data_IF_875893919905
#
_entry.id   IF_875893919905
#
_cell.length_a   1.000
_cell.length_b   1.000
_cell.length_c   1.000
_cell.angle_alpha   90.00
_cell.angle_beta   90.00
_cell.angle_gamma   90.00
#
_symmetry.space_group_name_H-M   'P 1'
#
loop_
_entity.id
_entity.type
_entity.pdbx_description
1 polymer ?
#
# COMPACT_ATOMS: atom_id res chain seq x y z
N UNK A 1 12.84 2.39 14.82
CA UNK A 1 12.27 2.98 16.27
C UNK A 1 13.01 3.76 16.43
N UNK A 2 12.22 4.87 17.45
CA UNK A 2 12.66 6.39 17.84
C UNK A 2 12.55 5.72 19.89
N UNK A 3 13.26 6.28 20.26
CA UNK A 3 13.60 5.53 21.70
C UNK A 3 13.19 6.71 22.40
N UNK A 4 12.57 8.12 22.13
CA UNK A 4 11.36 8.50 22.67
C UNK A 4 10.46 7.57 22.93
N UNK A 5 9.75 6.88 21.80
CA UNK A 5 8.32 5.91 22.12
C UNK A 5 8.82 4.97 23.21
N UNK A 6 10.29 4.41 23.19
CA UNK A 6 9.99 3.50 24.55
C UNK A 6 10.39 3.95 25.65
N UNK A 7 10.92 5.27 25.66
CA UNK A 7 10.67 5.84 27.01
C UNK A 7 9.28 6.59 27.73
N UNK A 8 8.19 6.82 26.15
CA UNK A 8 6.91 6.65 26.56
C UNK A 8 5.85 5.57 26.91
N UNK A 9 6.45 4.68 26.43
CA UNK A 9 5.09 3.49 26.75
C UNK A 9 5.71 2.68 27.35
N UNK A 10 7.35 2.63 27.26
CA UNK A 10 8.13 1.38 28.04
C UNK A 10 7.57 0.93 28.85
N UNK A 11 8.16 -0.99 29.63
CA UNK A 11 7.31 -1.29 30.80
C UNK A 11 7.50 -0.19 31.96
N UNK A 12 8.59 0.39 32.45
CA UNK A 12 9.32 1.40 33.64
C UNK A 12 8.35 3.01 33.41
N UNK A 13 7.89 2.72 31.98
CA UNK A 13 6.96 4.35 32.20
C UNK A 13 5.85 4.22 33.00
N UNK A 14 5.49 5.60 33.86
CA UNK A 14 3.90 5.48 34.03
C UNK A 14 2.95 5.92 32.93
N UNK A 15 3.31 6.01 31.89
CA UNK A 15 2.11 6.47 30.69
C UNK A 15 1.32 5.31 30.53
N UNK A 16 0.28 5.03 30.60
CA UNK A 16 -1.28 4.55 30.29
C UNK A 16 -0.72 3.54 28.65
N UNK A 17 -0.39 2.39 28.08
CA UNK A 17 -0.38 1.77 27.13
C UNK A 17 -2.19 3.14 26.42
N UNK A 18 -2.28 2.34 24.72
CA UNK A 18 -3.12 2.99 23.96
C UNK A 18 -4.32 2.11 24.27
N UNK A 19 -5.67 2.70 24.58
CA UNK A 19 -6.82 2.24 25.28
C UNK A 19 -7.49 1.99 23.90
N UNK A 20 -7.16 2.61 22.59
CA UNK A 20 -7.53 2.88 21.78
C UNK A 20 -6.94 3.10 20.61
N UNK A 21 -7.12 1.72 19.10
CA UNK A 21 -6.63 2.41 18.20
C UNK A 21 -7.42 2.20 17.03
N UNK A 22 -7.27 3.34 16.10
CA UNK A 22 -7.94 3.81 15.17
C UNK A 22 -7.60 3.96 14.00
N UNK A 23 -7.57 2.55 12.56
CA UNK A 23 -7.53 2.10 11.72
C UNK A 23 -7.93 2.48 10.67
N UNK A 24 -7.50 3.31 9.86
CA UNK A 24 -7.90 4.03 8.63
C UNK A 24 -7.56 3.38 7.42
N UNK A 25 -8.29 2.80 6.50
CA UNK A 25 -7.95 2.53 4.90
C UNK A 25 -8.39 0.97 5.07
N UNK A 26 -8.30 0.18 6.29
CA UNK A 26 -8.21 -1.08 6.34
C UNK A 26 -8.29 -2.17 5.69
N UNK A 27 -9.15 -1.78 3.54
CA UNK A 27 -8.38 -2.62 2.89
C UNK A 27 -7.05 -2.38 2.07
N UNK A 28 -6.76 -1.52 2.72
CA UNK A 28 -5.23 -1.60 2.35
C UNK A 28 -4.01 -2.16 2.82
N UNK A 29 -4.51 -2.94 4.02
CA UNK A 29 -4.25 -4.52 5.08
C UNK A 29 -4.37 -5.54 4.47
N UNK A 30 -4.19 -5.94 3.55
CA UNK A 30 -3.75 -7.17 2.94
C UNK A 30 -3.24 -8.04 2.24
N UNK A 31 -3.40 -9.16 1.59
CA UNK A 31 -2.19 -9.77 1.10
C UNK A 31 -0.22 -9.96 2.04
N UNK A 32 0.46 -9.71 1.45
CA UNK A 32 1.65 -9.58 1.69
C UNK A 32 1.75 -8.74 2.68
N UNK A 33 1.19 -7.44 2.58
CA UNK A 33 1.15 -6.16 3.44
C UNK A 33 0.52 -6.61 4.51
N UNK A 34 -0.67 -6.68 4.39
CA UNK A 34 -1.63 -7.14 5.68
C UNK A 34 -1.15 -8.73 6.30
N UNK A 35 -0.28 -9.38 6.09
CA UNK A 35 0.35 -10.29 6.54
C UNK A 35 1.21 -9.99 7.09
N UNK A 36 2.15 -9.08 6.76
CA UNK A 36 3.21 -8.59 7.59
C UNK A 36 2.97 -7.50 9.08
N UNK A 37 1.63 -6.92 8.70
CA UNK A 37 0.95 -5.92 9.46
C UNK A 37 0.04 -6.91 10.79
N UNK A 38 -0.14 -7.82 10.36
CA UNK A 38 -0.77 -8.59 10.98
C UNK A 38 -0.26 -9.66 12.55
N UNK A 39 1.58 -10.11 11.54
CA UNK A 39 2.64 -10.54 12.37
C UNK A 39 2.71 -9.47 13.43
N UNK A 40 3.20 -8.33 13.08
CA UNK A 40 3.39 -6.71 13.97
C UNK A 40 2.24 -6.26 14.86
N UNK A 41 1.09 -6.57 14.95
CA UNK A 41 0.05 -6.31 15.70
C UNK A 41 -0.16 -7.62 16.41
N UNK A 42 0.59 -8.83 16.78
CA UNK A 42 1.19 -9.14 17.73
C UNK A 42 2.14 -8.76 18.84
N UNK A 43 3.00 -7.90 18.54
CA UNK A 43 3.72 -7.03 19.48
C UNK A 43 3.02 -5.70 19.76
N UNK A 44 2.07 -5.47 19.20
CA UNK A 44 1.49 -4.19 19.91
C UNK A 44 0.51 -4.64 21.29
N UNK A 45 -0.32 -5.87 20.43
CA UNK A 45 -1.56 -6.96 21.31
C UNK A 45 -0.40 -7.43 23.27
N UNK A 46 1.00 -7.73 22.51
CA UNK A 46 1.93 -8.37 23.77
C UNK A 46 2.00 -7.40 24.56
N UNK A 47 2.48 -5.91 23.92
CA UNK A 47 3.04 -4.60 25.31
C UNK A 47 1.52 -4.29 25.30
N UNK A 48 0.54 -4.29 25.19
CA UNK A 48 -0.52 -3.74 25.67
C UNK A 48 -0.84 -4.81 26.65
N UNK A 49 -0.89 -5.86 26.31
CA UNK A 49 -1.21 -6.67 27.49
C UNK A 49 -0.39 -7.01 28.54
N UNK A 50 0.81 -6.88 28.68
CA UNK A 50 1.74 -6.69 29.97
C UNK A 50 1.69 -5.42 30.47
N UNK A 51 0.92 -4.47 30.34
CA UNK A 51 -0.07 -3.35 31.14
C UNK A 51 -1.60 -3.61 31.21
N UNK A 52 -1.74 -4.73 31.15
CA UNK A 52 -3.50 -5.28 31.52
C UNK A 52 -4.40 -4.20 30.60
N UNK A 53 -3.70 -3.73 29.21
CA UNK A 53 -4.55 -3.12 28.33
C UNK A 53 -5.05 -4.11 27.06
N UNK A 54 -6.24 -4.14 27.01
CA UNK A 54 -6.68 -4.54 25.63
C UNK A 54 -7.24 -3.69 24.44
N UNK A 55 -6.50 -3.21 23.91
CA UNK A 55 -6.81 -1.84 23.23
C UNK A 55 -8.03 -2.13 22.09
N UNK A 56 -9.40 -0.96 22.00
CA UNK A 56 -10.02 -1.59 21.27
C UNK A 56 -9.38 -0.99 19.94
N UNK A 57 -9.95 -1.96 18.92
CA UNK A 57 -9.31 -1.29 17.37
C UNK A 57 -10.82 -0.81 16.51
N UNK A 58 -10.94 0.13 16.26
CA UNK A 58 -12.08 0.34 15.64
C UNK A 58 -11.47 0.65 13.83
N UNK A 59 -11.68 0.02 12.87
CA UNK A 59 -11.25 0.23 11.69
C UNK A 59 -12.55 0.90 10.61
N UNK A 60 -12.15 1.28 9.83
CA UNK A 60 -12.72 2.05 8.58
C UNK A 60 -12.31 2.05 7.37
N UNK A 61 -13.14 1.01 6.53
CA UNK A 61 -13.14 1.07 5.24
C UNK A 61 -14.00 1.29 4.17
N UNK A 62 -13.86 1.54 3.07
CA UNK A 62 -14.49 1.80 1.97
C UNK A 62 -15.19 0.55 0.97
N UNK A 63 -14.16 -0.53 0.72
CA UNK A 63 -14.66 -1.63 0.05
C UNK A 63 -13.85 -3.10 0.30
N UNK A 64 -14.26 -3.40 1.35
CA UNK A 64 -14.15 -5.01 1.75
C UNK A 64 -14.94 -6.02 1.79
N UNK A 65 -14.53 -7.00 0.94
CA UNK A 65 -14.97 -8.83 1.09
C UNK A 65 -14.30 -9.37 2.08
N UNK A 66 -15.05 -9.99 3.28
CA UNK A 66 -15.20 -11.01 4.37
C UNK A 66 -14.56 -10.05 5.22
N UNK A 67 -14.70 -8.79 5.96
CA UNK A 67 -14.27 -7.79 6.94
C UNK A 67 -13.90 -8.85 7.98
N UNK A 68 -14.61 -9.75 8.57
CA UNK A 68 -14.96 -10.38 9.70
C UNK A 68 -13.72 -11.27 9.97
N UNK A 69 -13.48 -12.08 9.05
CA UNK A 69 -12.50 -12.57 8.70
C UNK A 69 -11.31 -12.17 8.93
N UNK A 70 -10.65 -11.07 7.72
CA UNK A 70 -9.84 -10.29 7.50
C UNK A 70 -9.13 -9.73 8.69
N UNK A 71 -10.04 -9.02 9.50
CA UNK A 71 -10.10 -8.18 11.10
C UNK A 71 -10.08 -9.65 12.25
N UNK A 72 -10.10 -10.45 11.86
CA UNK A 72 -10.00 -11.81 13.04
C UNK A 72 -8.42 -12.30 13.44
N UNK A 73 -8.30 -12.47 11.86
CA UNK A 73 -6.45 -12.73 11.56
C UNK A 73 -5.67 -11.83 11.66
N UNK A 74 -6.17 -10.55 11.89
CA UNK A 74 -5.20 -9.49 11.66
C UNK A 74 -4.72 -8.59 13.19
N UNK A 75 -5.87 -8.69 14.48
CA UNK A 75 -6.17 -8.36 15.41
C UNK A 75 -6.09 -9.28 16.52
N UNK A 76 -6.79 -10.87 16.44
CA UNK A 76 -7.29 -11.83 17.22
C UNK A 76 -8.40 -10.97 18.30
N UNK A 77 -9.62 -10.32 17.71
CA UNK A 77 -10.14 -9.94 18.22
C UNK A 77 -11.88 -10.47 17.92
N UNK A 78 -13.04 -10.17 18.52
CA UNK A 78 -14.25 -10.50 18.04
C UNK A 78 -14.54 -9.30 17.02
N UNK A 79 -15.07 -9.03 15.57
CA UNK A 79 -15.27 -8.17 14.90
C UNK A 79 -16.46 -7.99 14.82
N UNK A 80 -17.18 -6.91 15.16
CA UNK A 80 -18.91 -6.58 14.86
C UNK A 80 -18.62 -5.22 13.68
N UNK A 81 -19.37 -5.75 12.45
CA UNK A 81 -19.41 -4.25 11.30
C UNK A 81 -20.46 -3.54 11.71
N UNK A 82 -20.12 -2.30 11.29
CA UNK A 82 -21.52 -1.25 11.52
C UNK A 82 -21.58 -0.42 10.23
N UNK A 83 -22.02 -0.24 9.76
CA UNK A 83 -23.62 -0.29 10.09
C UNK A 83 -23.77 -1.91 9.52
N UNK A 84 -24.50 -2.81 9.98
CA UNK A 84 -25.47 -3.56 10.07
C UNK A 84 -25.32 -3.90 8.63
N UNK A 85 -25.47 -4.86 7.72
CA UNK A 85 -26.19 -4.83 6.36
C UNK A 85 -27.91 -4.60 6.56
N UNK A 86 -27.91 -3.96 5.53
CA UNK A 86 -29.49 -3.44 5.22
C UNK A 86 -30.66 -4.10 4.79
N UNK A 87 -31.64 -3.66 4.92
CA UNK A 87 -32.76 -4.92 3.76
C UNK A 87 -32.41 -4.34 2.29
N UNK A 88 -31.95 -3.21 1.96
CA UNK A 88 -31.75 -2.60 0.87
C UNK A 88 -29.91 -2.35 0.45
N UNK A 89 -29.35 -3.10 -0.76
CA UNK A 89 -27.74 -2.31 -1.32
C UNK A 89 -27.88 -1.09 -1.44
N UNK A 90 -29.23 -0.53 -1.62
CA UNK A 90 -29.14 1.17 -2.24
C UNK A 90 -28.91 2.25 -0.93
N UNK A 91 -29.69 1.24 0.43
CA UNK A 91 -29.65 2.47 1.78
C UNK A 91 -28.99 1.65 2.72
N UNK A 92 -28.29 2.54 3.15
CA UNK A 92 -27.41 1.91 4.24
C UNK A 92 -27.40 3.23 5.35
N UNK A 93 -26.89 2.82 6.59
CA UNK A 93 -27.11 3.70 7.66
C UNK A 93 -26.11 5.55 7.51
N UNK A 94 -25.47 5.01 6.69
CA UNK A 94 -24.49 6.22 6.44
C UNK A 94 -25.00 7.00 4.85
N UNK A 95 -25.15 6.41 3.86
CA UNK A 95 -25.51 6.56 2.69
C UNK A 95 -26.94 6.21 2.15
N UNK A 96 -27.28 6.64 1.47
CA UNK A 96 -28.14 6.19 0.10
C UNK A 96 -27.93 6.29 -1.12
N UNK A 97 -28.00 5.35 -2.07
CA UNK A 97 -27.54 6.00 -3.77
C UNK A 97 -28.76 6.64 -4.33
N UNK A 98 -27.99 7.93 -4.73
CA UNK A 98 -28.65 8.95 -5.60
C UNK A 98 -28.82 8.62 -7.44
N UNK A 99 -29.67 8.06 -7.52
CA UNK A 99 -29.96 7.59 -8.80
C UNK A 99 -29.98 8.72 -9.94
N UNK A 100 -29.03 8.66 -11.10
CA UNK A 100 -28.75 9.22 -12.01
C UNK A 100 -30.09 9.32 -12.78
N UNK A 101 -30.35 11.02 -12.85
CA UNK A 101 -31.87 11.33 -13.53
C UNK A 101 -31.68 12.47 -14.42
N UNK A 102 -31.24 11.92 -15.87
CA UNK A 102 -30.99 13.22 -16.59
C UNK A 102 -32.30 13.91 -17.02
N UNK A 103 -33.19 13.87 -16.68
CA UNK A 103 -34.59 14.46 -17.21
C UNK A 103 -34.44 15.51 -15.65
N UNK A 104 -33.61 15.37 -14.56
CA UNK A 104 -33.80 16.05 -13.60
C UNK A 104 -32.45 16.90 -13.52
N UNK A 105 -31.26 16.47 -14.46
CA UNK A 105 -30.43 17.55 -14.29
C UNK A 105 -29.05 16.99 -13.44
N UNK A 106 -29.54 15.38 -12.31
CA UNK A 106 -28.54 14.76 -11.88
C UNK A 106 -27.93 13.79 -13.09
N UNK A 107 -26.62 14.11 -13.04
CA UNK A 107 -25.24 13.57 -13.58
C UNK A 107 -24.35 13.04 -12.62
N UNK A 108 -23.90 11.63 -12.78
CA UNK A 108 -23.29 10.63 -12.52
C UNK A 108 -21.56 10.90 -12.77
N UNK A 109 -21.10 10.05 -12.57
CA UNK A 109 -19.67 9.17 -13.16
C UNK A 109 -19.81 8.35 -14.51
N UNK A 110 -19.27 8.58 -15.59
CA UNK A 110 -20.02 7.67 -17.05
C UNK A 110 -18.79 7.18 -16.94
N UNK A 111 -18.88 5.69 -17.15
CA UNK A 111 -17.73 4.62 -17.82
C UNK A 111 -17.36 4.61 -19.20
N UNK A 112 -16.30 4.52 -20.06
CA UNK A 112 -16.44 4.35 -21.34
C UNK A 112 -15.03 3.11 -21.71
N UNK A 113 -15.41 1.82 -21.91
CA UNK A 113 -14.32 1.00 -22.13
C UNK A 113 -13.65 1.43 -24.03
N UNK A 114 -12.75 1.25 -23.80
CA UNK A 114 -12.18 1.06 -25.29
C UNK A 114 -11.00 0.26 -25.18
N UNK A 115 -11.44 -0.56 -26.43
CA UNK A 115 -10.31 -1.59 -26.74
C UNK A 115 -10.14 -1.70 -28.04
N UNK A 116 -8.98 -0.98 -28.63
CA UNK A 116 -7.74 -0.59 -29.60
C UNK A 116 -7.90 -1.85 -30.49
N UNK A 117 -8.42 -1.97 -31.68
CA UNK A 117 -8.35 -2.71 -32.91
C UNK A 117 -6.97 -2.47 -33.78
N UNK A 118 -6.45 -3.23 -34.14
CA UNK A 118 -5.60 -2.86 -35.31
C UNK A 118 -4.23 -2.14 -34.80
N UNK A 119 -4.36 -1.25 -33.69
CA UNK A 119 -3.36 -0.65 -32.67
C UNK A 119 -2.66 -0.84 -31.34
N UNK A 120 -1.43 -0.75 -31.76
CA UNK A 120 -0.73 -0.83 -30.37
C UNK A 120 -1.27 -0.01 -29.42
N UNK A 121 -1.27 -0.64 -27.90
CA UNK A 121 -1.97 -0.18 -26.48
C UNK A 121 -1.05 1.58 -26.72
N UNK A 122 0.52 1.64 -26.97
CA UNK A 122 1.08 3.12 -26.85
C UNK A 122 0.54 3.95 -28.18
N UNK A 123 -0.05 3.55 -29.66
CA UNK A 123 -0.44 4.58 -30.24
C UNK A 123 -1.76 4.97 -29.81
N UNK A 124 -2.80 3.99 -28.80
CA UNK A 124 -3.83 4.53 -28.69
C UNK A 124 -3.47 5.06 -27.53
N UNK A 125 -3.10 4.57 -26.53
CA UNK A 125 -2.63 5.68 -25.82
C UNK A 125 -2.59 7.12 -25.83
N UNK A 126 -1.01 7.71 -27.07
CA UNK A 126 -0.82 8.60 -27.17
C UNK A 126 -2.38 9.49 -27.80
N UNK A 127 -2.72 8.86 -28.73
CA UNK A 127 -4.13 9.47 -29.54
C UNK A 127 -5.24 9.49 -28.16
N UNK A 128 -5.86 8.77 -27.28
CA UNK A 128 -6.32 9.28 -26.02
C UNK A 128 -6.14 10.31 -25.27
N UNK A 129 -4.86 10.67 -25.12
CA UNK A 129 -4.50 11.76 -24.62
C UNK A 129 -4.55 12.88 -25.15
N UNK A 130 -3.97 12.67 -26.60
CA UNK A 130 -4.19 13.81 -27.19
C UNK A 130 -5.53 14.61 -27.53
N UNK A 131 -6.84 13.58 -27.85
CA UNK A 131 -7.73 13.78 -27.87
C UNK A 131 -8.65 14.54 -27.27
N UNK A 132 -8.22 13.96 -25.54
CA UNK A 132 -9.20 14.05 -24.72
C UNK A 132 -8.47 15.66 -24.10
N UNK A 133 -7.16 15.82 -24.15
CA UNK A 133 -6.53 17.42 -23.87
C UNK A 133 -7.21 18.07 -25.20
N UNK A 134 -6.94 17.78 -26.34
CA UNK A 134 -7.21 18.98 -27.16
C UNK A 134 -8.84 19.33 -27.43
N UNK A 135 -9.72 18.40 -27.16
CA UNK A 135 -11.08 18.23 -26.91
C UNK A 135 -11.64 19.31 -26.02
N UNK A 136 -10.91 19.13 -24.97
CA UNK A 136 -10.82 19.87 -23.28
C UNK A 136 -11.18 21.29 -23.86
N UNK A 137 -10.07 21.74 -24.40
CA UNK A 137 -9.22 22.98 -24.96
C UNK A 137 -10.44 23.94 -25.93
N UNK A 138 -11.11 23.02 -26.92
CA UNK A 138 -11.35 23.41 -28.33
C UNK A 138 -13.22 23.41 -27.92
N UNK A 139 -13.73 23.03 -26.53
CA UNK A 139 -15.11 23.34 -25.89
C UNK A 139 -15.25 24.87 -25.68
N UNK A 140 -16.25 25.20 -26.41
CA UNK A 140 -16.89 26.28 -26.03
C UNK A 140 -17.51 26.47 -24.54
N UNK A 141 -16.75 26.48 -23.68
CA UNK A 141 -17.24 26.62 -22.08
C UNK A 141 -16.94 27.59 -21.07
N UNK A 142 -17.80 28.04 -20.41
CA UNK A 142 -17.04 29.08 -19.17
C UNK A 142 -15.97 28.07 -18.86
N UNK A 143 -14.80 29.27 -18.25
CA UNK A 143 -13.77 28.88 -17.75
C UNK A 143 -13.96 28.14 -16.72
N UNK A 144 -15.16 28.58 -15.02
CA UNK A 144 -15.06 27.54 -14.38
C UNK A 144 -15.52 26.11 -14.99
N UNK A 145 -16.37 25.55 -15.88
CA UNK A 145 -16.61 24.38 -16.59
C UNK A 145 -15.29 24.06 -17.30
N UNK A 146 -14.30 24.37 -17.78
CA UNK A 146 -13.54 24.33 -18.52
C UNK A 146 -12.29 23.92 -17.28
N UNK A 147 -12.10 24.55 -16.52
CA UNK A 147 -11.22 23.73 -15.33
C UNK A 147 -11.68 22.81 -14.82
N UNK A 148 -12.83 22.30 -14.76
CA UNK A 148 -13.18 20.97 -14.33
C UNK A 148 -13.08 19.73 -15.21
N UNK A 149 -12.56 19.74 -16.75
CA UNK A 149 -12.31 19.05 -17.70
C UNK A 149 -10.80 19.10 -18.17
N UNK A 150 -10.04 20.33 -17.35
CA UNK A 150 -8.95 20.83 -17.90
C UNK A 150 -7.60 20.00 -17.58
N UNK A 151 -7.36 19.06 -16.20
CA UNK A 151 -6.34 18.28 -16.15
C UNK A 151 -6.94 16.57 -16.39
N UNK A 152 -6.31 15.90 -17.32
CA UNK A 152 -6.79 14.63 -17.88
C UNK A 152 -5.71 13.88 -16.40
N UNK A 153 -6.24 13.20 -15.88
CA UNK A 153 -5.91 11.93 -14.40
C UNK A 153 -5.30 10.85 -15.81
N UNK A 154 -4.17 10.17 -15.64
CA UNK A 154 -4.04 9.33 -16.29
C UNK A 154 -3.23 7.88 -15.46
N UNK A 155 -4.34 7.24 -15.02
CA UNK A 155 -4.03 5.80 -14.46
C UNK A 155 -3.34 5.04 -14.40
N UNK A 156 -2.36 4.37 -14.18
CA UNK A 156 -1.17 3.27 -14.40
C UNK A 156 -1.45 2.17 -13.76
N UNK A 157 -1.01 0.89 -14.04
CA UNK A 157 -0.91 -0.45 -12.93
C UNK A 157 0.40 -0.28 -12.52
N UNK A 158 1.60 -0.09 -13.03
CA UNK A 158 2.90 0.23 -12.95
C UNK A 158 3.69 1.46 -13.29
N UNK A 159 4.67 1.63 -12.28
CA UNK A 159 5.45 2.68 -12.29
C UNK A 159 5.98 2.54 -13.19
N UNK A 160 6.25 1.53 -13.95
CA UNK A 160 7.43 1.15 -15.49
C UNK A 160 6.56 1.81 -16.55
N UNK A 161 5.39 1.34 -16.87
CA UNK A 161 4.11 2.03 -17.45
C UNK A 161 4.31 3.53 -17.75
N UNK A 162 4.08 4.40 -16.25
CA UNK A 162 3.84 5.56 -15.87
C UNK A 162 5.32 6.24 -16.86
N UNK A 163 6.31 5.84 -16.24
CA UNK A 163 7.37 5.94 -16.80
C UNK A 163 7.92 6.24 -18.36
N UNK A 164 7.36 5.19 -18.68
CA UNK A 164 6.94 5.16 -20.35
C UNK A 164 6.24 6.11 -20.93
N UNK A 165 4.85 6.31 -19.99
CA UNK A 165 3.60 7.42 -20.60
C UNK A 165 4.46 8.84 -20.24
N UNK A 166 5.54 9.87 -19.24
CA UNK A 166 6.14 10.52 -19.22
C UNK A 166 6.04 10.97 -19.71
N UNK A 167 7.17 10.01 -20.91
CA UNK A 167 8.38 10.35 -22.25
C UNK A 167 6.84 10.78 -23.20
N UNK A 168 6.09 9.77 -23.30
CA UNK A 168 5.06 9.99 -24.48
C UNK A 168 4.69 11.42 -24.14
N UNK A 169 4.24 12.04 -23.16
CA UNK A 169 3.57 12.87 -23.02
C UNK A 169 4.49 14.26 -23.43
N UNK A 170 5.59 13.82 -23.11
CA UNK A 170 6.46 15.63 -23.82
C UNK A 170 6.75 15.67 -24.80
N UNK A 171 6.99 14.17 -25.46
CA UNK A 171 6.94 14.01 -27.23
C UNK A 171 6.19 13.95 -28.05
N UNK A 172 5.52 12.35 -28.17
CA UNK A 172 4.53 11.96 -29.26
C UNK A 172 3.36 12.73 -28.73
N UNK A 173 2.49 13.11 -27.86
CA UNK A 173 1.29 13.51 -27.55
C UNK A 173 1.05 14.78 -27.60
N UNK A 174 2.49 15.87 -27.56
CA UNK A 174 2.27 17.14 -27.80
C UNK A 174 2.22 16.85 -29.95
N UNK A 175 2.98 16.56 -30.01
CA UNK A 175 3.09 15.99 -31.64
C UNK A 175 1.55 16.03 -32.46
N UNK A 176 0.77 15.07 -31.43
CA UNK A 176 -0.37 14.20 -32.14
C UNK A 176 -1.44 15.64 -31.93
N UNK A 177 -1.08 16.36 -30.66
CA UNK A 177 -2.18 17.39 -30.47
C UNK A 177 -2.03 18.36 -31.51
N UNK A 178 -0.57 18.71 -32.21
CA UNK A 178 -0.51 19.75 -33.38
C UNK A 178 -1.31 19.41 -34.72
N UNK A 179 -1.16 17.96 -34.91
CA UNK A 179 -1.52 17.38 -35.95
C UNK A 179 -3.37 17.03 -35.65
N UNK A 180 -3.96 17.09 -34.62
CA UNK A 180 -4.77 17.02 -33.98
C UNK A 180 -5.90 18.44 -34.09
N UNK A 181 -5.06 19.33 -33.62
CA UNK A 181 -5.59 20.95 -33.62
C UNK A 181 -5.90 21.25 -35.42
N UNK A 182 -4.39 21.12 -36.03
CA UNK A 182 -4.46 21.54 -37.78
C UNK A 182 -5.34 20.82 -38.58
N UNK A 183 -6.09 19.32 -38.09
CA UNK A 183 -7.14 18.59 -39.22
C UNK A 183 -8.12 18.97 -38.69
N UNK A 184 -8.60 19.41 -37.54
CA UNK A 184 -9.71 20.37 -37.23
C UNK A 184 -10.10 21.23 -36.75
N UNK A 185 -9.14 22.32 -37.63
CA UNK A 185 -8.62 23.63 -38.23
C UNK A 185 -9.50 24.62 -36.69
N UNK A 186 -8.36 24.19 -35.57
CA UNK A 186 -8.69 24.60 -34.41
C UNK A 186 -7.29 24.86 -33.41
N UNK A 187 -6.94 25.72 -32.48
CA UNK A 187 -6.24 26.32 -32.13
C UNK A 187 -5.49 25.65 -30.99
N UNK A 188 -4.25 24.88 -31.55
CA UNK A 188 -3.47 24.22 -30.19
C UNK A 188 -3.43 24.37 -28.82
N UNK A 189 -3.64 23.34 -28.44
CA UNK A 189 -3.89 23.01 -26.72
C UNK A 189 -2.26 23.39 -26.33
N UNK A 190 -1.70 23.69 -25.78
CA UNK A 190 -0.23 23.78 -24.99
C UNK A 190 -0.29 23.34 -24.14
N UNK A 191 0.96 21.68 -24.04
CA UNK A 191 1.09 21.51 -22.42
C UNK A 191 2.37 21.75 -21.69
N UNK A 192 2.11 22.65 -20.82
CA UNK A 192 3.03 23.75 -20.38
C UNK A 192 3.56 22.24 -19.04
N UNK A 193 2.92 21.81 -18.47
CA UNK A 193 3.34 20.97 -17.64
C UNK A 193 2.30 19.15 -16.78
N UNK A 194 3.44 18.60 -16.32
CA UNK A 194 2.90 16.96 -16.32
C UNK A 194 3.13 16.46 -14.94
N UNK A 195 2.15 16.02 -14.45
CA UNK A 195 2.65 16.14 -12.55
C UNK A 195 2.62 14.30 -12.10
N UNK A 196 2.97 14.39 -11.63
CA UNK A 196 3.23 12.77 -11.04
C UNK A 196 2.58 13.01 -9.44
N UNK A 197 2.16 11.75 -9.38
CA UNK A 197 1.44 11.09 -8.02
C UNK A 197 1.59 9.48 -7.94
N UNK A 198 3.48 9.31 -7.35
CA UNK A 198 3.86 8.08 -7.30
C UNK A 198 4.58 8.21 -6.06
N UNK A 199 4.52 6.73 -5.80
CA UNK A 199 5.78 6.18 -4.60
C UNK A 199 6.85 6.75 -4.86
N UNK A 200 7.41 7.03 -5.94
CA UNK A 200 8.72 7.51 -6.34
C UNK A 200 9.11 8.61 -6.24
N UNK A 201 8.18 9.46 -5.72
CA UNK A 201 7.88 11.13 -5.62
C UNK A 201 8.52 11.46 -3.80
N UNK A 202 9.02 12.51 -3.80
CA UNK A 202 9.34 12.94 -2.41
C UNK A 202 7.95 13.35 -1.68
N UNK A 203 7.44 13.33 -0.46
CA UNK A 203 6.69 13.67 0.15
C UNK A 203 6.75 15.53 0.09
N UNK A 204 7.68 16.29 -0.26
CA UNK A 204 7.88 17.40 -0.39
C UNK A 204 7.00 17.61 -1.96
N UNK A 205 7.58 16.84 -3.08
CA UNK A 205 7.08 17.32 -3.89
C UNK A 205 5.56 16.62 -4.62
N UNK A 206 5.58 15.98 -3.90
CA UNK A 206 3.80 15.17 -3.61
C UNK A 206 2.82 16.62 -3.09
N UNK A 207 3.17 17.10 -1.69
CA UNK A 207 2.56 17.70 -1.42
C UNK A 207 2.32 19.10 -1.90
N UNK A 208 3.28 19.56 -2.60
CA UNK A 208 3.66 20.69 -3.60
C UNK A 208 2.91 20.59 -4.89
N UNK A 209 2.73 18.97 -5.49
CA UNK A 209 1.45 18.72 -6.38
C UNK A 209 0.20 18.93 -6.28
N UNK A 210 -0.44 18.37 -4.96
CA UNK A 210 -1.68 18.40 -4.03
C UNK A 210 -1.83 19.73 -3.92
N UNK A 211 -0.89 21.09 -3.57
CA UNK A 211 -1.68 22.35 -3.30
C UNK A 211 -1.85 22.96 -4.96
N UNK A 212 -0.75 22.47 -5.60
CA UNK A 212 -1.30 23.34 -6.72
C UNK A 212 -2.08 22.15 -7.61
N UNK A 213 -3.06 21.31 -7.31
CA UNK A 213 -4.09 20.86 -7.38
C UNK A 213 -4.68 20.97 -7.12
N UNK A 214 -4.66 21.84 -5.87
CA UNK A 214 -5.89 22.51 -4.93
C UNK A 214 -6.71 23.71 -5.64
N UNK A 215 -5.23 24.83 -6.04
CA UNK A 215 -5.18 25.96 -5.42
C UNK A 215 -5.02 26.71 -7.01
N UNK A 216 -4.66 25.96 -8.05
CA UNK A 216 -4.15 26.56 -9.03
C UNK A 216 -5.59 26.21 -10.19
N UNK A 217 -6.63 26.91 -10.26
CA UNK A 217 -7.54 26.70 -11.55
C UNK A 217 -6.83 27.30 -12.86
N UNK A 218 -7.76 26.61 -13.53
CA UNK A 218 -7.69 27.03 -14.98
C UNK A 218 -8.49 28.41 -15.43
N UNK A 219 -8.33 29.76 -15.48
CA UNK A 219 -9.00 30.98 -15.66
C UNK A 219 -7.79 31.52 -17.14
N UNK A 220 -8.16 32.57 -17.54
CA UNK A 220 -7.75 33.20 -18.50
C UNK A 220 -6.69 33.98 -17.81
N UNK A 221 -7.30 34.35 -16.30
CA UNK A 221 -6.51 35.61 -15.46
C UNK A 221 -5.33 34.80 -14.52
N UNK A 222 -4.98 33.43 -14.33
CA UNK A 222 -4.41 32.54 -14.16
C UNK A 222 -3.16 32.42 -14.73
N UNK A 223 -3.84 32.24 -16.09
CA UNK A 223 -2.47 32.02 -17.89
C UNK A 223 -1.47 33.86 -17.92
N UNK A 224 -2.38 34.67 -17.41
CA UNK A 224 -1.79 36.10 -17.29
C UNK A 224 -0.94 36.57 -16.78
N UNK A 225 -1.28 35.68 -15.22
CA UNK A 225 -0.26 35.69 -13.90
C UNK A 225 1.09 35.07 -13.99
N UNK A 226 0.90 34.16 -15.45
CA UNK A 226 1.81 32.87 -15.64
C UNK A 226 1.87 31.82 -14.11
N UNK A 227 0.57 31.72 -13.71
CA UNK A 227 -0.20 30.45 -13.10
C UNK A 227 -0.75 29.49 -13.62
N UNK A 228 -0.16 28.56 -13.95
CA UNK A 228 -0.60 27.01 -15.10
C UNK A 228 -1.13 25.99 -14.09
N UNK A 229 -2.67 26.23 -14.56
CA UNK A 229 -3.25 24.67 -13.82
C UNK A 229 -2.77 23.60 -14.73
N UNK A 230 -2.67 22.20 -13.70
CA UNK A 230 -1.52 20.94 -14.31
C UNK A 230 -2.72 20.42 -15.82
N UNK A 231 -1.82 20.16 -16.92
CA UNK A 231 -2.81 19.53 -17.89
C UNK A 231 -2.75 18.24 -17.82
N UNK A 232 -1.40 17.52 -17.24
CA UNK A 232 -1.75 16.30 -17.39
C UNK A 232 -1.33 15.77 -15.51
N UNK A 233 -2.04 14.69 -14.70
CA UNK A 233 -1.87 13.98 -13.70
C UNK A 233 -1.35 12.87 -14.25
N UNK A 234 0.03 12.43 -14.09
CA UNK A 234 0.06 10.53 -14.13
C UNK A 234 0.16 9.78 -12.58
N UNK A 235 -0.45 9.07 -12.19
CA UNK A 235 -1.27 8.68 -10.96
C UNK A 235 -0.84 6.56 -11.65
N UNK A 236 -0.26 6.06 -10.23
CA UNK A 236 -0.62 4.83 -10.17
C UNK A 236 -1.47 5.15 -8.47
N UNK A 237 -1.33 3.63 -8.30
CA UNK A 237 -2.12 3.52 -6.77
C UNK A 237 -2.20 4.71 -5.64
N UNK A 238 -1.25 5.41 -5.42
CA UNK A 238 -0.99 6.29 -4.94
C UNK A 238 -2.28 7.16 -4.66
N UNK A 239 -3.21 7.99 -5.97
CA UNK A 239 -3.92 8.33 -6.36
C UNK A 239 -5.34 8.04 -5.44
N UNK A 240 -5.10 6.83 -4.95
CA UNK A 240 -6.55 5.72 -4.29
C UNK A 240 -6.59 6.88 -2.68
N UNK A 241 -4.85 6.78 -2.10
CA UNK A 241 -4.82 7.25 -1.04
C UNK A 241 -4.86 8.87 -0.77
N UNK A 242 -5.94 8.64 0.40
CA UNK A 242 -5.76 10.31 0.38
C UNK A 242 -5.90 11.84 -0.51
N UNK A 243 -6.44 11.59 -1.30
CA UNK A 243 -6.52 12.27 -2.55
C UNK A 243 -8.41 12.67 -2.62
N UNK A 244 -7.87 14.38 -2.31
CA UNK A 244 -9.61 14.60 -2.55
C UNK A 244 -9.41 16.14 -3.45
N UNK A 245 -9.07 16.03 -4.63
CA UNK A 245 -9.25 17.16 -5.52
C UNK A 245 -10.56 17.34 -6.28
N UNK A 246 -11.80 18.09 -5.39
CA UNK A 246 -13.07 18.14 -6.59
C UNK A 246 -12.97 18.78 -7.63
N UNK A 247 -12.10 18.93 -8.56
CA UNK A 247 -11.60 19.54 -9.82
C UNK A 247 -11.80 18.16 -10.83
N UNK A 248 -10.93 17.52 -10.52
CA UNK A 248 -10.56 16.54 -11.36
C UNK A 248 -11.78 15.62 -12.26
N UNK A 249 -12.07 15.55 -13.35
CA UNK A 249 -13.28 14.88 -13.91
C UNK A 249 -13.38 14.42 -15.22
N UNK A 250 -11.76 14.14 -15.21
CA UNK A 250 -11.51 13.66 -16.27
C UNK A 250 -10.54 12.70 -16.12
N UNK A 251 -10.74 10.92 -16.43
CA UNK A 251 -9.44 9.94 -15.98
C UNK A 251 -9.39 9.32 -17.55
N UNK A 252 -8.02 8.97 -17.95
CA UNK A 252 -7.91 7.78 -18.71
C UNK A 252 -7.57 6.70 -17.84
N UNK A 253 -7.52 5.70 -17.74
CA UNK A 253 -7.55 4.20 -17.31
C UNK A 253 -6.79 3.48 -18.00
N UNK A 254 -5.11 3.13 -18.06
CA UNK A 254 -4.60 2.46 -18.93
C UNK A 254 -4.18 0.74 -18.61
N UNK A 255 -5.26 -0.26 -18.85
CA UNK A 255 -5.58 -1.43 -18.33
C UNK A 255 -6.26 -1.22 -16.78
N UNK A 256 -7.00 -2.38 -17.07
CA UNK A 256 -7.97 -2.75 -15.89
C UNK A 256 -6.64 -3.28 -14.82
N UNK A 257 -7.18 -2.38 -13.51
CA UNK A 257 -6.51 -2.64 -12.52
C UNK A 257 -6.62 -3.59 -11.90
N UNK A 258 -5.91 -5.08 -11.17
CA UNK A 258 -5.81 -6.18 -10.45
C UNK A 258 -6.56 -6.67 -9.58
N UNK A 259 -6.94 -5.65 -9.17
CA UNK A 259 -8.09 -5.50 -7.87
C UNK A 259 -9.10 -4.45 -8.75
N UNK A 260 -10.61 -5.66 -7.95
CA UNK A 260 -12.44 -4.25 -8.36
C UNK A 260 -12.44 -3.29 -7.22
N UNK A 261 -11.22 -3.94 -5.95
CA UNK A 261 -11.38 -2.25 -5.38
C UNK A 261 -10.53 -1.43 -5.28
N UNK A 262 -9.14 -0.97 -6.07
CA UNK A 262 -8.41 -0.62 -6.79
C UNK A 262 -9.34 0.14 -8.12
N UNK A 263 -9.82 -0.46 -8.76
CA UNK A 263 -10.62 -0.42 -9.84
C UNK A 263 -11.58 1.07 -9.48
N UNK A 264 -12.65 0.47 -8.39
CA UNK A 264 -13.34 1.62 -7.76
C UNK A 264 -12.96 3.03 -7.44
N UNK A 265 -11.85 2.68 -5.89
CA UNK A 265 -11.08 3.35 -5.44
C UNK A 265 -10.32 5.01 -6.45
N UNK A 266 -9.71 4.28 -7.49
CA UNK A 266 -8.86 5.01 -8.52
C UNK A 266 -10.05 5.59 -9.08
N UNK A 267 -10.98 5.06 -9.59
CA UNK A 267 -11.99 5.97 -10.61
C UNK A 267 -12.71 6.87 -9.81
N UNK A 268 -13.08 6.81 -8.70
CA UNK A 268 -14.04 7.07 -7.48
C UNK A 268 -13.28 8.66 -7.08
N UNK A 269 -12.03 8.97 -7.64
CA UNK A 269 -11.11 10.00 -7.07
C UNK A 269 -11.64 11.59 -8.21
N UNK A 270 -12.07 10.94 -9.42
CA UNK A 270 -12.71 11.73 -10.64
C UNK A 270 -14.02 12.08 -10.83
N UNK A 271 -14.63 12.90 -10.95
CA UNK A 271 -16.55 13.28 -10.92
C UNK A 271 -17.05 13.22 -9.38
N UNK A 272 -16.25 13.62 -8.53
CA UNK A 272 -16.98 13.72 -6.86
C UNK A 272 -18.37 15.00 -6.70
N UNK A 273 -17.52 16.68 -7.38
CA UNK A 273 -18.88 17.56 -7.14
C UNK A 273 -19.46 18.02 -8.36
N UNK A 274 -18.87 17.21 -9.35
CA UNK A 274 -19.39 17.85 -10.69
C UNK A 274 -19.24 16.12 -11.50
N UNK A 275 -19.76 16.42 -12.86
CA UNK A 275 -20.40 15.21 -13.47
C UNK A 275 -18.54 14.74 -14.27
N UNK A 276 -18.45 13.13 -13.95
CA UNK A 276 -17.38 12.83 -14.47
C UNK A 276 -17.52 11.56 -15.77
N UNK A 277 -16.24 11.36 -16.55
CA UNK A 277 -15.81 10.82 -16.97
C UNK A 277 -14.14 9.80 -17.07
N UNK A 278 -14.42 8.70 -17.24
CA UNK A 278 -13.31 7.82 -16.85
C UNK A 278 -13.37 6.75 -18.30
N UNK A 279 -12.48 7.14 -18.87
CA UNK A 279 -11.96 5.89 -19.70
C UNK A 279 -11.16 4.56 -19.75
N UNK A 280 -11.61 3.86 -19.91
CA UNK A 280 -10.62 2.35 -19.74
C UNK A 280 -10.34 1.68 -21.00
N UNK A 281 -9.10 2.33 -21.01
CA UNK A 281 -8.19 1.35 -22.21
C UNK A 281 -7.61 0.46 -21.93
N UNK A 282 -8.20 -0.59 -22.48
CA UNK A 282 -7.87 -2.21 -22.38
C UNK A 282 -7.45 -2.35 -23.09
N UNK A 283 -6.23 -3.58 -23.02
CA UNK A 283 -5.23 -3.93 -23.67
C UNK A 283 -5.76 -5.92 -24.23
N UNK A 284 -5.65 -5.40 -25.63
CA UNK A 284 -6.58 -6.85 -26.69
C UNK A 284 -5.30 -8.02 -26.13
N UNK A 285 -3.70 -7.62 -25.66
CA UNK A 285 -3.21 -8.74 -25.94
C UNK A 285 -3.08 -9.40 -24.22
N UNK A 286 -4.08 -8.92 -23.43
CA UNK A 286 -4.10 -9.33 -22.52
C UNK A 286 -5.43 -10.32 -22.02
N UNK A 287 -5.55 -11.55 -21.61
CA UNK A 287 -6.86 -12.33 -21.48
C UNK A 287 -7.64 -11.37 -20.38
N UNK A 288 -7.10 -11.02 -19.38
CA UNK A 288 -7.81 -10.05 -18.29
C UNK A 288 -8.62 -9.03 -19.25
N UNK A 289 -8.05 -7.89 -19.54
CA UNK A 289 -8.38 -7.07 -20.19
C UNK A 289 -9.40 -7.54 -21.25
N UNK A 290 -9.30 -8.26 -21.77
CA UNK A 290 -10.49 -8.36 -23.04
C UNK A 290 -11.66 -8.95 -21.78
N UNK A 291 -11.23 -10.13 -21.37
CA UNK A 291 -12.68 -10.47 -20.42
C UNK A 291 -13.74 -9.22 -20.03
N UNK A 292 -12.93 -8.23 -19.56
CA UNK A 292 -13.56 -7.09 -19.22
C UNK A 292 -14.28 -6.42 -19.68
N UNK A 293 -13.57 -6.06 -21.03
CA UNK A 293 -14.00 -5.54 -21.77
C UNK A 293 -15.08 -6.37 -22.53
N UNK A 294 -15.23 -7.57 -22.92
CA UNK A 294 -16.09 -8.25 -23.16
C UNK A 294 -17.99 -8.01 -22.59
N UNK A 295 -17.63 -7.92 -21.06
CA UNK A 295 -18.63 -7.83 -20.34
C UNK A 295 -18.46 -6.40 -19.00
N UNK A 296 -18.04 -6.00 -20.83
CA UNK A 296 -18.03 -4.08 -19.44
C UNK A 296 -19.31 -3.86 -18.91
N UNK A 297 -20.16 -3.66 -19.48
CA UNK A 297 -21.31 -3.38 -19.28
C UNK A 297 -22.43 -3.97 -17.65
N UNK A 298 -21.99 -5.72 -17.77
CA UNK A 298 -22.00 -6.18 -16.79
C UNK A 298 -21.65 -5.95 -15.43
N UNK A 299 -20.05 -6.22 -15.83
CA UNK A 299 -19.43 -5.88 -14.74
C UNK A 299 -19.71 -4.07 -14.12
N UNK A 300 -19.94 -2.55 -14.82
CA UNK A 300 -19.91 -1.95 -14.55
C UNK A 300 -21.28 -1.78 -13.48
N UNK A 301 -22.49 -2.30 -14.10
CA UNK A 301 -23.89 -2.62 -13.28
C UNK A 301 -23.86 -2.97 -11.92
N UNK A 302 -22.77 -3.77 -11.75
CA UNK A 302 -22.79 -4.48 -10.33
C UNK A 302 -21.51 -4.83 -9.99
N UNK A 303 -20.16 -3.72 -9.79
CA UNK A 303 -19.09 -4.01 -9.89
C UNK A 303 -18.67 -3.97 -7.93
N UNK A 304 -19.29 -3.45 -7.41
CA UNK A 304 -19.05 -3.71 -5.70
C UNK A 304 -19.04 -5.83 -5.26
N UNK A 305 -19.63 -6.17 -6.69
CA UNK A 305 -20.19 -7.38 -6.43
C UNK A 305 -18.86 -8.60 -7.08
N UNK A 306 -17.81 -7.78 -7.57
CA UNK A 306 -16.80 -8.52 -8.02
C UNK A 306 -15.60 -8.28 -7.00
N UNK A 307 -15.53 -7.35 -5.90
CA UNK A 307 -15.02 -7.01 -4.91
C UNK A 307 -14.13 -8.72 -4.57
N UNK A 308 -12.62 -8.76 -4.64
CA UNK A 308 -12.12 -9.62 -4.65
C UNK A 308 -12.36 -9.76 -2.85
N UNK A 309 -12.34 -11.13 -2.56
CA UNK A 309 -12.46 -11.27 -0.62
C UNK A 309 -10.54 -10.87 -0.51
N UNK A 310 -10.46 -10.12 0.05
CA UNK A 310 -8.55 -10.31 0.65
C UNK A 310 -8.48 -10.65 1.79
N UNK A 311 -7.38 -11.27 2.17
CA UNK A 311 -6.72 -11.88 3.34
C UNK A 311 -5.27 -11.58 3.81
N UNK A 312 -4.78 -12.20 4.79
CA UNK A 312 -3.59 -12.06 5.51
C UNK A 312 -3.36 -13.46 6.21
N UNK A 313 -2.18 -13.60 6.69
CA UNK A 313 -1.64 -15.08 6.76
C UNK A 313 -0.46 -14.66 7.50
N UNK A 314 -0.39 -14.12 8.98
CA UNK A 314 0.76 -13.51 9.80
C UNK A 314 1.41 -14.46 9.93
N UNK A 315 1.31 -15.41 10.04
CA UNK A 315 2.22 -16.80 10.75
C UNK A 315 2.40 -17.76 9.68
N UNK A 316 2.61 -17.39 7.87
CA UNK A 316 3.02 -17.73 6.97
C UNK A 316 4.34 -18.71 7.28
N UNK A 317 5.08 -18.97 6.83
CA UNK A 317 6.26 -19.74 7.07
C UNK A 317 7.39 -18.07 6.62
N UNK A 318 7.08 -17.91 4.85
CA UNK A 318 7.82 -16.91 4.59
C UNK A 318 7.90 -15.65 5.44
N UNK A 319 6.36 -14.99 6.16
CA UNK A 319 6.54 -13.79 7.24
C UNK A 319 7.37 -14.04 8.34
N UNK A 320 6.85 -15.19 8.68
CA UNK A 320 8.04 -15.94 9.96
C UNK A 320 9.16 -15.64 9.83
N UNK A 321 9.76 -15.93 8.73
CA UNK A 321 11.30 -16.07 8.41
C UNK A 321 11.70 -14.68 8.04
N UNK A 322 10.96 -13.69 8.06
CA UNK A 322 11.25 -12.57 7.98
C UNK A 322 10.79 -11.41 8.68
N UNK A 323 9.99 -11.74 9.63
CA UNK A 323 9.67 -10.77 10.95
C UNK A 323 9.32 -11.12 12.03
N UNK A 324 9.24 -12.44 12.42
CA UNK A 324 8.88 -13.65 13.73
C UNK A 324 10.22 -12.76 14.81
N UNK A 325 11.61 -12.99 14.31
CA UNK A 325 12.59 -12.33 15.18
C UNK A 325 12.36 -11.17 15.29
N UNK A 326 11.61 -9.72 15.03
CA UNK A 326 12.03 -8.89 15.20
C UNK A 326 10.42 -8.92 16.04
N UNK A 327 9.21 -9.06 16.15
CA UNK A 327 8.24 -9.28 17.03
C UNK A 327 9.19 -10.15 18.44
N UNK A 328 9.58 -10.85 18.44
CA UNK A 328 10.23 -11.51 19.53
C UNK A 328 11.30 -10.64 20.23
N UNK A 329 11.83 -9.89 19.70
CA UNK A 329 12.67 -8.71 20.15
C UNK A 329 12.16 -7.59 20.40
N UNK A 330 10.84 -7.01 19.85
CA UNK A 330 10.19 -5.77 20.26
C UNK A 330 9.46 -6.47 21.98
N UNK A 331 9.02 -7.72 21.98
CA UNK A 331 8.37 -7.78 23.21
C UNK A 331 9.53 -7.84 24.04
N UNK A 332 10.64 -8.56 24.36
CA UNK A 332 11.63 -9.11 25.03
C UNK A 332 12.15 -7.43 25.54
N UNK A 333 12.80 -6.60 24.37
CA UNK A 333 13.04 -5.48 24.07
C UNK A 333 12.18 -4.55 25.51
N UNK A 334 11.00 -4.34 25.23
CA UNK A 334 10.22 -3.36 26.18
C UNK A 334 9.78 -3.99 27.60
N UNK A 335 9.97 -5.28 27.63
CA UNK A 335 9.76 -6.25 28.92
C UNK A 335 10.64 -6.05 29.99
N UNK A 336 12.03 -5.88 29.15
CA UNK A 336 13.57 -6.09 29.71
C UNK A 336 13.90 -4.71 29.76
N UNK A 337 13.08 -3.59 29.53
CA UNK A 337 13.70 -1.80 29.18
C UNK A 337 15.41 -1.94 28.70
N UNK A 338 15.07 -2.77 27.51
CA UNK A 338 16.01 -2.14 26.46
C UNK A 338 16.15 -1.57 25.67
N UNK A 339 16.26 -0.01 26.62
CA UNK A 339 16.10 0.88 25.37
C UNK A 339 16.98 1.50 24.93
N UNK A 340 18.25 1.60 25.28
CA UNK A 340 19.36 1.68 24.11
C UNK A 340 20.20 0.62 23.11
N UNK A 341 20.15 1.42 22.19
CA UNK A 341 20.77 0.52 20.69
C UNK A 341 21.76 -0.90 21.25
N UNK A 342 22.55 -0.40 22.20
CA UNK A 342 23.72 -0.87 22.71
C UNK A 342 23.31 -2.32 24.15
N UNK A 343 22.12 -1.76 23.98
CA UNK A 343 21.26 -2.86 25.02
C UNK A 343 21.10 -4.41 24.58
N UNK A 344 21.15 -4.21 23.29
CA UNK A 344 21.34 -6.12 22.60
C UNK A 344 22.41 -6.92 23.65
N UNK A 345 23.38 -5.91 23.85
CA UNK A 345 24.66 -6.93 24.62
C UNK A 345 23.82 -7.50 26.17
N UNK A 346 23.04 -7.16 26.85
CA UNK A 346 22.52 -7.52 28.01
C UNK A 346 21.84 -8.74 28.08
N UNK A 347 21.61 -8.85 26.80
CA UNK A 347 20.98 -10.11 26.82
C UNK A 347 21.35 -11.20 27.17
N UNK A 348 20.74 -12.22 28.00
CA UNK A 348 21.33 -13.76 28.54
C UNK A 348 20.04 -14.81 28.23
N UNK A 349 20.16 -15.55 27.80
CA UNK A 349 18.96 -16.50 27.91
C UNK A 349 18.62 -17.31 28.58
N UNK A 350 19.46 -17.42 29.98
CA UNK A 350 19.45 -18.29 30.99
C UNK A 350 18.71 -16.81 31.94
N UNK A 351 19.23 -15.97 32.20
CA UNK A 351 18.54 -15.12 33.24
C UNK A 351 17.17 -14.63 32.65
N UNK A 352 16.88 -14.46 31.23
CA UNK A 352 15.40 -14.14 30.66
C UNK A 352 15.02 -15.50 30.18
N UNK A 353 15.21 -17.00 30.43
CA UNK A 353 14.34 -18.32 30.62
C UNK A 353 12.87 -17.73 30.31
N UNK A 354 12.94 -17.50 31.54
CA UNK A 354 11.13 -17.28 32.08
C UNK A 354 10.19 -16.24 30.71
N UNK A 355 10.46 -15.17 30.91
CA UNK A 355 10.32 -14.00 29.98
C UNK A 355 10.05 -14.40 28.20
N UNK A 356 11.17 -15.44 28.12
CA UNK A 356 11.02 -15.98 26.62
C UNK A 356 10.07 -17.01 26.60
N UNK A 357 9.82 -17.56 27.90
CA UNK A 357 8.71 -18.60 27.72
C UNK A 357 7.41 -18.02 27.79
N UNK A 358 6.98 -16.82 28.18
CA UNK A 358 5.79 -16.40 28.42
C UNK A 358 5.87 -15.80 26.95
N UNK A 359 6.61 -15.29 26.00
CA UNK A 359 6.69 -14.49 25.22
C UNK A 359 6.15 -15.73 24.32
N UNK A 360 6.95 -16.64 24.60
CA UNK A 360 6.45 -17.68 23.35
C UNK A 360 5.57 -18.45 23.37
N UNK A 361 4.74 -18.66 24.47
CA UNK A 361 3.24 -18.86 24.56
C UNK A 361 2.31 -18.28 24.56
N UNK A 362 2.38 -17.04 24.71
CA UNK A 362 1.48 -15.60 24.12
C UNK A 362 1.76 -15.92 22.57
N UNK A 363 2.64 -16.35 21.45
CA UNK A 363 2.36 -16.02 20.35
C UNK A 363 2.21 -17.25 20.11
N UNK A 364 2.61 -18.25 20.69
CA UNK A 364 1.34 -19.62 20.17
C UNK A 364 0.02 -19.44 20.68
N UNK A 365 -0.34 -18.91 21.30
CA UNK A 365 -1.44 -19.13 21.94
C UNK A 365 -2.29 -17.85 21.00
N UNK A 366 -2.09 -17.13 20.11
CA UNK A 366 -2.57 -16.34 19.25
C UNK A 366 -2.51 -17.20 17.81
N UNK A 367 -1.47 -17.53 17.69
CA UNK A 367 -1.35 -18.44 16.32
C UNK A 367 -2.78 -19.57 16.47
N UNK A 368 -3.17 -20.37 17.99
CA UNK A 368 -3.85 -21.43 18.10
C UNK A 368 -5.10 -20.47 17.25
N UNK A 369 -5.26 -19.56 17.75
CA UNK A 369 -6.60 -18.92 18.70
C UNK A 369 -7.35 -18.22 16.41
N UNK A 370 -5.95 -17.49 15.96
CA UNK A 370 -6.01 -17.14 14.63
C UNK A 370 -6.58 -18.20 13.46
N UNK A 371 -5.58 -19.74 13.98
CA UNK A 371 -5.98 -20.99 13.07
C UNK A 371 -7.11 -21.43 13.45
N UNK A 372 -7.42 -21.36 14.55
CA UNK A 372 -8.28 -22.80 14.98
C UNK A 372 -9.76 -23.55 14.17
N UNK A 373 -9.79 -22.94 12.72
CA UNK A 373 -10.60 -23.19 11.95
C UNK A 373 -10.44 -23.48 10.66
N UNK A 374 -9.59 -23.70 10.68
CA UNK A 374 -8.52 -24.02 8.74
C UNK A 374 -8.01 -25.00 9.01
N UNK A 375 -6.76 -25.27 9.75
CA UNK A 375 -5.82 -26.49 9.70
C UNK A 375 -5.65 -27.74 10.89
N UNK A 376 -5.32 -28.70 9.10
CA UNK A 376 -5.20 -29.82 9.76
C UNK A 376 -3.46 -30.15 10.17
N UNK A 377 -2.74 -29.20 9.87
CA UNK A 377 -1.52 -28.70 10.04
C UNK A 377 -0.63 -27.81 11.11
N UNK A 378 -2.11 -27.44 11.80
CA UNK A 378 -1.34 -26.61 13.46
C UNK A 378 -0.62 -26.74 13.98
N UNK A 379 -0.57 -28.34 14.18
CA UNK A 379 0.73 -28.98 15.54
C UNK A 379 2.19 -28.87 14.80
N UNK A 380 1.84 -28.88 13.90
CA UNK A 380 3.55 -28.78 12.46
C UNK A 380 3.91 -27.19 12.61
N UNK A 381 2.86 -26.57 12.16
CA UNK A 381 3.03 -25.20 12.73
C UNK A 381 3.45 -24.46 14.16
N UNK A 382 2.87 -24.83 14.76
CA UNK A 382 3.30 -24.58 16.25
C UNK A 382 4.37 -24.84 16.86
N UNK A 383 5.17 -26.33 15.80
CA UNK A 383 6.42 -27.19 15.91
C UNK A 383 8.00 -26.26 15.27
N UNK A 384 6.93 -25.60 14.36
CA UNK A 384 8.01 -25.14 13.83
C UNK A 384 8.54 -24.04 14.49
N UNK A 385 7.15 -22.92 14.69
CA UNK A 385 7.18 -21.56 15.45
C UNK A 385 8.21 -21.58 16.54
N UNK A 386 8.11 -23.03 17.52
CA UNK A 386 8.89 -23.36 18.61
C UNK A 386 10.19 -22.99 18.54
N UNK A 387 10.94 -23.72 17.30
CA UNK A 387 11.96 -24.07 16.88
C UNK A 387 12.79 -22.63 16.27
N UNK A 388 11.72 -22.15 15.60
CA UNK A 388 12.60 -20.67 14.70
C UNK A 388 12.52 -19.60 16.18
N UNK A 389 11.92 -19.76 17.08
CA UNK A 389 11.77 -18.72 18.82
C UNK A 389 13.44 -19.33 18.92
N UNK A 390 13.10 -20.61 18.93
CA UNK A 390 14.98 -21.09 19.89
C UNK A 390 16.16 -21.39 19.08
N UNK A 391 16.24 -20.70 17.91
CA UNK A 391 17.12 -20.82 16.88
C UNK A 391 17.65 -18.90 16.72
N UNK A 392 16.25 -18.81 17.30
CA UNK A 392 16.99 -16.88 17.34
C UNK A 392 17.64 -16.36 18.68
N UNK A 393 16.83 -17.53 19.63
CA UNK A 393 17.32 -17.15 20.72
C UNK A 393 18.45 -17.29 20.70
N UNK A 394 19.03 -18.95 20.56
CA UNK A 394 20.38 -19.37 20.38
C UNK A 394 21.36 -18.49 19.64
N UNK A 395 20.99 -17.86 18.26
CA UNK A 395 21.03 -16.96 17.57
C UNK A 395 21.81 -15.40 18.27
N UNK A 396 21.05 -15.17 18.99
CA UNK A 396 21.00 -14.01 19.90
C UNK A 396 22.50 -13.89 21.06
N UNK A 397 22.18 -14.76 21.72
CA UNK A 397 22.99 -15.49 22.59
C UNK A 397 24.69 -15.75 22.12
N UNK A 398 24.88 -16.06 20.91
CA UNK A 398 25.82 -16.54 20.46
C UNK A 398 26.00 -14.95 19.82
N UNK A 399 25.75 -14.33 19.88
CA UNK A 399 26.17 -12.85 19.27
C UNK A 399 26.37 -12.07 20.22
N UNK A 400 25.75 -12.05 21.16
CA UNK A 400 26.23 -11.91 22.47
C UNK A 400 28.21 -11.66 23.10
N UNK A 401 27.85 -13.42 22.82
CA UNK A 401 29.41 -14.39 23.14
C UNK A 401 29.96 -13.46 22.47
N UNK A 402 29.83 -13.72 21.40
CA UNK A 402 31.03 -12.87 20.42
C UNK A 402 31.05 -11.25 20.39
N UNK A 403 30.75 -10.79 20.76
CA UNK A 403 30.71 -9.30 21.67
C UNK A 403 31.67 -9.09 22.59
N UNK A 404 31.44 -9.74 23.88
CA UNK A 404 32.01 -10.01 25.12
C UNK A 404 33.50 -10.57 25.02
N UNK A 405 34.09 -10.83 23.98
CA UNK A 405 35.36 -11.00 23.50
C UNK A 405 35.87 -9.58 23.22
N UNK A 406 35.07 -8.21 23.54
CA UNK A 406 35.87 -7.26 22.68
C UNK A 406 35.27 -6.35 23.22
N UNK A 407 36.19 -5.87 24.33
CA UNK A 407 35.67 -4.61 25.36
C UNK A 407 34.98 -3.14 24.76
N UNK A 408 35.44 -2.90 23.83
CA UNK A 408 35.47 -1.87 23.19
C UNK A 408 34.01 -1.73 22.22
N UNK A 409 33.33 -2.35 21.77
CA UNK A 409 32.42 -3.13 20.63
C UNK A 409 31.03 -3.77 21.28
N UNK A 410 30.33 -3.21 21.71
CA UNK A 410 29.31 -4.07 22.08
C UNK A 410 28.67 -4.30 21.33
N UNK A 411 27.40 -5.72 21.63
CA UNK A 411 26.54 -5.73 20.73
C UNK A 411 25.32 -4.89 20.62
N UNK A 412 24.90 -4.09 19.10
CA UNK A 412 23.80 -3.40 19.04
C UNK A 412 22.85 -4.20 18.23
N UNK A 413 21.69 -3.45 18.36
CA UNK A 413 20.55 -3.40 17.23
C UNK A 413 20.66 -3.61 16.13
N UNK A 414 21.55 -2.19 15.60
CA UNK A 414 21.86 -2.29 14.56
C UNK A 414 21.24 -0.78 13.71
N UNK A 415 20.61 0.07 14.62
CA UNK A 415 20.82 1.65 14.73
C UNK A 415 21.73 2.15 13.73
N UNK A 416 23.10 1.72 14.44
CA UNK A 416 24.58 2.94 14.54
C UNK A 416 24.60 2.15 12.72
N UNK A 417 24.34 1.34 12.44
CA UNK A 417 25.25 0.82 11.41
C UNK A 417 23.78 0.42 10.05
N UNK A 418 22.96 1.14 9.80
CA UNK A 418 21.78 1.81 8.95
C UNK A 418 22.71 2.11 7.84
N UNK A 419 23.85 2.82 7.98
CA UNK A 419 24.26 2.94 6.68
C UNK A 419 25.76 2.75 6.17
N UNK A 420 26.01 2.76 7.25
CA UNK A 420 27.51 2.18 7.33
C UNK A 420 27.62 0.60 7.93
N UNK A 421 27.93 -0.42 7.51
CA UNK A 421 28.11 -2.16 7.81
C UNK A 421 29.52 -1.47 8.87
N UNK A 422 29.12 -2.48 9.92
CA UNK A 422 30.52 -3.02 10.62
C UNK A 422 31.18 -3.55 10.07
N UNK A 423 32.74 -3.22 10.04
CA UNK A 423 33.65 -4.01 9.77
C UNK A 423 34.14 -5.75 10.56
N UNK A 424 33.37 -6.21 11.28
CA UNK A 424 33.49 -7.11 11.62
C UNK A 424 32.15 -7.91 12.31
N UNK A 425 32.01 -9.21 12.42
CA UNK A 425 30.89 -9.58 12.88
C UNK A 425 30.47 -9.58 14.26
N UNK A 426 29.30 -9.88 14.75
CA UNK A 426 29.11 -9.72 16.30
C UNK A 426 29.15 -8.05 16.74
N UNK A 427 28.69 -6.74 15.91
CA UNK A 427 28.84 -5.45 16.61
C UNK A 427 27.07 -4.73 16.16
N UNK A 428 26.42 -5.90 15.21
CA UNK A 428 25.01 -5.73 15.00
C UNK A 428 24.09 -6.79 15.18
N UNK A 429 23.01 -7.01 15.79
CA UNK A 429 22.18 -8.03 15.60
C UNK A 429 21.23 -8.29 14.28
N UNK A 430 21.43 -6.85 13.84
CA UNK A 430 19.75 -6.61 12.73
C UNK A 430 21.08 -6.24 11.71
N UNK A 431 20.44 -6.72 10.24
CA UNK A 431 20.72 -5.54 9.25
C UNK A 431 19.78 -5.01 8.02
N UNK A 432 19.35 -4.69 7.72
CA UNK A 432 18.40 -4.14 6.26
C UNK A 432 18.67 -5.72 5.71
N UNK A 433 17.33 -5.95 4.85
CA UNK A 433 17.22 -6.86 4.34
C UNK A 433 17.86 -6.48 2.72
N UNK A 434 18.23 -7.70 2.47
CA UNK A 434 19.25 -7.57 0.72
C UNK A 434 20.30 -6.13 1.25
N UNK A 435 20.50 -5.74 2.56
CA UNK A 435 21.78 -5.13 2.59
C UNK A 435 23.17 -5.81 2.30
N UNK A 436 24.21 -5.08 1.30
CA UNK A 436 25.36 -6.25 1.45
C UNK A 436 25.90 -6.12 2.65
N UNK A 437 26.81 -6.97 3.29
CA UNK A 437 27.31 -7.42 3.75
C UNK A 437 27.75 -9.07 4.81
N UNK A 438 28.77 -9.33 4.99
CA UNK A 438 28.82 -10.49 5.36
C UNK A 438 29.19 -10.69 7.54
N UNK A 439 28.42 -9.89 7.93
CA UNK A 439 28.50 -9.91 9.20
C UNK A 439 28.18 -10.69 10.23
N UNK A 440 27.27 -11.82 9.44
CA UNK A 440 26.47 -12.68 10.55
C UNK A 440 25.01 -11.90 11.13
N UNK A 441 25.29 -10.59 10.82
CA UNK A 441 23.85 -10.06 11.64
C UNK A 441 22.43 -10.67 10.54
N UNK A 442 21.44 -10.65 11.66
CA UNK A 442 20.00 -11.05 10.95
C UNK A 442 19.53 -9.56 10.21
N UNK A 443 18.86 -10.31 9.02
CA UNK A 443 18.34 -9.96 8.00
C UNK A 443 16.65 -9.43 8.36
N UNK A 444 16.35 -7.87 9.04
CA UNK A 444 15.06 -7.86 9.13
C UNK A 444 14.76 -6.44 8.18
N UNK A 445 13.08 -6.50 7.76
CA UNK A 445 12.17 -5.49 6.91
C UNK A 445 12.45 -4.02 7.83
N UNK A 446 12.98 -2.93 6.95
CA UNK A 446 12.87 -1.40 7.65
C UNK A 446 11.69 -1.07 7.33
N UNK A 447 10.48 -1.44 6.17
CA UNK A 447 9.27 -1.31 5.94
C UNK A 447 8.77 -2.21 5.13
N UNK A 448 7.36 -2.26 5.87
CA UNK A 448 6.23 -3.18 5.75
C UNK A 448 6.16 -3.25 3.89
N UNK A 449 6.25 -2.22 3.21
CA UNK A 449 6.10 -2.13 2.01
C UNK A 449 6.92 -2.75 0.90
N UNK A 450 8.25 -3.05 1.44
CA UNK A 450 8.83 -3.82 0.69
C UNK A 450 9.17 -5.44 0.22
N UNK A 451 7.86 -5.56 1.14
CA UNK A 451 7.71 -7.01 1.13
C UNK A 451 7.51 -7.64 -0.66
N UNK A 452 6.95 -7.04 -1.03
CA UNK A 452 6.40 -6.96 -2.40
C UNK A 452 7.70 -7.30 -3.72
N UNK A 453 9.30 -6.49 -2.99
CA UNK A 453 9.95 -6.18 -4.06
C UNK A 453 10.96 -7.12 -4.21
N UNK A 454 11.40 -8.26 -3.39
CA UNK A 454 12.40 -9.04 -3.20
C UNK A 454 11.69 -10.53 -3.23
N UNK A 455 11.88 -11.11 -4.64
CA UNK A 455 11.67 -12.94 -4.76
C UNK A 455 13.26 -13.56 -4.83
N UNK A 456 12.96 -14.45 -3.81
CA UNK A 456 14.53 -15.12 -3.82
C UNK A 456 14.16 -16.31 -4.74
N UNK A 457 14.68 -16.58 -6.25
CA UNK A 457 13.98 -17.71 -7.04
C UNK A 457 15.53 -18.42 -6.81
N UNK A 458 15.51 -19.65 -5.97
CA UNK A 458 16.12 -20.84 -5.95
C UNK A 458 16.32 -21.59 -7.35
N UNK A 459 16.99 -21.85 -7.84
CA UNK A 459 17.19 -22.36 -9.20
C UNK A 459 17.67 -24.06 -8.62
N UNK A 460 16.68 -25.20 -8.28
CA UNK A 460 17.59 -26.53 -8.25
C UNK A 460 17.92 -27.07 -9.74
N UNK A 461 18.93 -27.12 -9.54
CA UNK A 461 19.44 -28.05 -11.03
C UNK A 461 20.06 -29.62 -10.56
N UNK A 462 18.73 -30.45 -10.62
CA UNK A 462 18.83 -32.33 -10.61
C UNK A 462 19.85 -32.56 -11.24
N UNK A 463 20.98 -32.41 -11.16
CA UNK A 463 21.99 -33.34 -12.07
C UNK A 463 21.43 -34.97 -12.12
N UNK A 464 21.17 -35.54 -12.94
CA UNK A 464 20.96 -36.91 -13.20
C UNK A 464 22.37 -37.96 -13.15
N UNK A 465 22.56 -38.31 -11.82
CA UNK A 465 23.84 -39.30 -12.10
C UNK A 465 23.84 -40.63 -13.09
N UNK A 466 23.23 -40.36 -13.91
CA UNK A 466 22.85 -41.46 -15.00
C UNK A 466 22.73 -40.49 -16.54
N UNK A 467 24.09 -40.00 -16.70
CA UNK A 467 24.20 -39.86 -18.21
C UNK A 467 25.55 -40.32 -18.69
#
# INVERSE_FOLDING_TARGET
WDGRVGNFFGANSSNRTPELIIQDELHLISGALGTMVGLYETAIDGLSGMKGVAPKVIASTATIRRAKEQCSVLYNRKVVQFPAPGLDAEDSFFAREDRIDYSKGKYGRKYVGIMPSGRTKAMTEIRMMAALLQKAYTMDLPDAVKDKLWTLTVYFNSLKDLGKASTLVDDDVKDFIIRTANRMFTQRRLIVNSDELTSRVTTTELNETLDKLEKIEYSKENIEKKQYASNVLLATNMISVGIDVARLNVMLMVGQPKLTSEYIQASSRVGRSYPGVVFVQYDATKSRDRSHYERFRAYHDSFYRFVEPTGATPFSKPARERALHAVLTALLRQKESFTDDTSANHFDSEIFAKDIEEISNFIISRIEAINSRANSDLENDISDVREEIHEFIDFWQSMVEKARSREDKPLCFGKRYMINPPSEDGQRLFRQYNAPGKDGARETLTSMRNVDTAVKGSVIIWEDENG
#
